data_IF_031864995042
#
_entry.id   IF_031864995042
#
_cell.length_a   1.000
_cell.length_b   1.000
_cell.length_c   1.000
_cell.angle_alpha   90.00
_cell.angle_beta   90.00
_cell.angle_gamma   90.00
#
_symmetry.space_group_name_H-M   'P 1'
#
loop_
_entity.id
_entity.type
_entity.pdbx_description
1 polymer ?
#
# COMPACT_ATOMS: atom_id res chain seq x y z
N UNK A 1 5.46 35.29 20.31
CA UNK A 1 4.70 34.26 20.94
C UNK A 1 4.70 33.25 20.52
N UNK A 2 5.59 32.41 21.33
CA UNK A 2 6.08 30.80 21.02
C UNK A 2 4.75 29.80 21.16
N UNK A 3 3.41 29.74 19.99
CA UNK A 3 2.52 28.71 19.92
C UNK A 3 3.31 27.60 20.70
N UNK A 4 2.96 27.03 21.60
CA UNK A 4 3.34 25.84 21.98
C UNK A 4 3.12 24.44 20.96
N UNK A 5 4.02 24.55 20.20
CA UNK A 5 4.15 23.38 18.82
C UNK A 5 3.47 22.16 19.81
N UNK A 6 3.88 21.91 20.93
CA UNK A 6 3.73 20.45 21.66
C UNK A 6 2.60 19.98 21.97
N UNK A 7 1.98 21.62 21.74
CA UNK A 7 0.64 21.14 22.50
C UNK A 7 -0.77 20.01 21.91
N UNK A 8 -0.21 20.03 20.18
CA UNK A 8 -1.12 19.68 20.00
C UNK A 8 -0.90 18.31 19.25
N UNK A 9 0.58 17.52 19.11
CA UNK A 9 1.28 16.75 18.39
C UNK A 9 0.59 15.03 19.37
N UNK A 10 -0.23 14.79 18.69
CA UNK A 10 -0.25 13.27 20.13
C UNK A 10 0.81 12.36 19.32
N UNK A 11 0.59 11.29 20.67
CA UNK A 11 1.89 10.65 20.67
C UNK A 11 2.01 9.42 19.42
N UNK A 12 2.84 8.85 19.16
CA UNK A 12 2.63 7.44 18.19
C UNK A 12 3.10 6.58 19.85
N UNK A 13 2.17 5.28 19.41
CA UNK A 13 2.10 4.33 20.65
C UNK A 13 3.27 2.81 20.16
N UNK A 14 3.80 2.64 21.15
CA UNK A 14 4.83 1.37 21.10
C UNK A 14 4.14 0.32 21.89
N UNK A 15 4.61 -0.93 21.17
CA UNK A 15 5.07 -1.83 22.28
C UNK A 15 5.90 -1.60 23.30
N UNK A 16 5.78 -1.36 24.47
CA UNK A 16 7.49 -1.77 25.78
C UNK A 16 7.92 -2.55 25.62
N UNK A 17 9.15 -2.59 25.94
CA UNK A 17 10.48 -3.43 25.90
C UNK A 17 11.36 -2.99 25.81
N UNK A 18 12.47 -4.16 25.40
CA UNK A 18 13.74 -4.06 25.14
C UNK A 18 13.71 -3.60 24.00
N UNK A 19 15.25 -3.00 23.52
CA UNK A 19 16.06 -2.63 22.35
C UNK A 19 14.70 -2.08 20.99
N UNK A 20 13.61 -1.63 21.47
CA UNK A 20 12.85 -0.84 20.86
C UNK A 20 13.68 0.41 20.01
N UNK A 21 13.46 0.24 18.62
CA UNK A 21 13.45 1.06 17.44
C UNK A 21 12.19 1.97 17.83
N UNK A 22 12.34 3.17 17.57
CA UNK A 22 12.01 4.53 17.50
C UNK A 22 11.87 4.99 15.94
N UNK A 23 12.80 5.31 15.87
CA UNK A 23 12.72 5.60 14.00
C UNK A 23 14.12 5.41 13.63
N UNK A 24 13.96 5.00 12.51
CA UNK A 24 14.91 4.39 11.03
C UNK A 24 16.28 5.89 10.90
N UNK A 25 15.39 6.86 11.02
CA UNK A 25 16.35 7.91 10.48
C UNK A 25 16.01 9.33 11.47
N UNK A 26 16.84 9.12 12.48
CA UNK A 26 17.38 10.61 13.07
C UNK A 26 17.22 11.68 12.14
N UNK A 27 17.45 12.19 11.27
CA UNK A 27 17.96 12.96 10.44
C UNK A 27 16.50 14.24 10.15
N UNK A 28 15.46 13.27 10.07
CA UNK A 28 14.28 14.02 9.57
C UNK A 28 13.07 14.75 11.02
N UNK A 29 13.91 14.33 12.01
CA UNK A 29 13.34 14.64 13.47
C UNK A 29 14.07 15.53 14.31
N UNK A 30 13.25 16.47 14.49
CA UNK A 30 13.73 18.00 15.57
C UNK A 30 13.95 17.44 16.76
N UNK A 31 12.76 16.84 17.65
CA UNK A 31 12.96 16.41 18.72
C UNK A 31 12.21 14.62 18.67
N UNK A 32 12.97 14.22 19.57
CA UNK A 32 11.93 12.65 20.06
C UNK A 32 11.92 12.40 21.69
N UNK A 33 10.83 12.71 22.30
CA UNK A 33 11.05 12.37 23.40
C UNK A 33 10.10 10.96 23.67
N UNK A 34 11.05 9.96 24.57
CA UNK A 34 10.87 9.00 24.77
C UNK A 34 10.60 8.70 26.40
N UNK A 35 9.91 7.93 27.39
CA UNK A 35 10.08 7.72 28.70
C UNK A 35 10.29 9.62 29.80
N UNK A 36 9.83 10.66 28.96
CA UNK A 36 9.97 11.84 29.58
C UNK A 36 11.29 12.01 28.82
N UNK A 37 12.27 12.17 28.59
CA UNK A 37 13.50 12.22 28.18
C UNK A 37 13.74 12.71 26.73
N UNK A 38 14.33 13.50 26.23
CA UNK A 38 14.80 13.87 24.88
C UNK A 38 15.85 13.31 24.27
N UNK A 39 15.72 12.74 23.41
CA UNK A 39 16.67 11.93 22.67
C UNK A 39 17.25 12.44 21.06
N UNK A 40 17.10 13.46 21.19
CA UNK A 40 17.61 14.45 19.73
C UNK A 40 18.38 15.92 21.01
N UNK A 41 19.87 15.27 20.40
CA UNK A 41 20.26 16.96 21.35
C UNK A 41 21.35 17.03 20.50
N UNK A 42 21.81 16.77 19.29
CA UNK A 42 22.13 17.76 17.87
C UNK A 42 22.30 16.88 16.76
N UNK A 43 23.57 16.20 15.96
CA UNK A 43 23.23 15.63 14.96
C UNK A 43 23.13 14.03 14.82
N UNK A 44 22.48 13.50 15.69
CA UNK A 44 21.57 12.11 15.30
C UNK A 44 21.39 11.62 14.34
N UNK A 45 22.19 10.68 13.50
CA UNK A 45 21.91 9.86 12.52
C UNK A 45 21.85 8.76 12.66
N UNK A 46 20.82 8.12 11.36
CA UNK A 46 20.36 7.15 11.51
C UNK A 46 19.23 6.78 12.54
N UNK A 47 18.85 5.34 12.81
CA UNK A 47 18.18 4.86 13.71
C UNK A 47 18.20 4.97 15.26
N UNK A 48 17.03 5.19 15.59
CA UNK A 48 16.94 5.55 17.17
C UNK A 48 16.28 4.35 17.74
N UNK A 49 17.68 4.01 18.91
CA UNK A 49 16.60 2.43 20.16
C UNK A 49 16.66 3.03 21.28
N UNK A 50 16.23 2.77 22.09
CA UNK A 50 15.95 2.49 23.98
C UNK A 50 16.01 1.18 23.80
N UNK A 51 16.84 1.01 24.74
CA UNK A 51 17.44 -0.21 25.39
C UNK A 51 15.99 -0.68 26.29
N UNK A 52 15.66 -0.19 26.31
CA UNK A 52 14.12 -0.35 26.97
C UNK A 52 13.33 0.81 27.59
N UNK A 53 11.79 0.88 26.46
CA UNK A 53 11.12 1.84 26.47
C UNK A 53 10.01 1.56 27.70
N UNK A 54 9.79 1.52 28.53
CA UNK A 54 8.70 2.15 29.58
C UNK A 54 7.43 2.27 29.35
N UNK A 55 7.30 3.74 28.76
CA UNK A 55 5.89 4.16 28.42
C UNK A 55 5.63 4.20 26.88
N UNK A 56 4.93 3.53 26.74
CA UNK A 56 4.40 3.59 25.21
C UNK A 56 4.30 4.50 24.89
N UNK A 57 3.71 5.35 24.85
CA UNK A 57 4.02 7.17 24.41
C UNK A 57 5.39 7.64 23.80
N UNK A 58 5.60 7.48 22.64
CA UNK A 58 6.73 8.23 22.57
C UNK A 58 6.09 10.06 20.98
N UNK A 59 6.85 10.94 21.54
CA UNK A 59 6.32 11.89 20.69
C UNK A 59 7.99 12.13 19.51
N UNK A 60 7.31 12.93 18.63
CA UNK A 60 8.42 13.02 17.95
C UNK A 60 7.92 13.82 16.61
N UNK A 61 8.46 14.86 17.14
CA UNK A 61 8.39 16.13 15.42
C UNK A 61 9.55 15.87 14.08
N UNK A 62 9.16 16.52 13.34
CA UNK A 62 9.88 16.54 12.26
C UNK A 62 10.60 17.81 12.37
N UNK A 63 11.59 17.67 11.60
CA UNK A 63 12.24 19.42 11.10
C UNK A 63 11.18 19.71 10.20
N UNK A 64 11.72 21.16 9.88
CA UNK A 64 10.87 22.06 8.94
C UNK A 64 10.84 21.82 7.49
N UNK A 65 10.75 21.59 6.40
CA UNK A 65 10.92 21.71 5.15
C UNK A 65 11.17 20.64 3.91
N UNK A 66 11.45 19.16 4.85
CA UNK A 66 11.53 18.02 4.36
C UNK A 66 11.10 17.68 3.20
N UNK A 67 11.01 17.07 2.04
CA UNK A 67 10.34 16.93 0.74
C UNK A 67 10.67 15.00 0.84
N UNK A 68 11.10 14.38 1.39
CA UNK A 68 11.15 13.07 2.23
C UNK A 68 11.05 12.54 3.32
N UNK A 69 10.24 11.49 3.14
CA UNK A 69 10.10 10.97 4.54
C UNK A 69 10.14 9.61 4.72
N UNK A 70 11.13 9.43 3.64
CA UNK A 70 11.30 7.87 2.95
C UNK A 70 12.06 6.87 4.23
N UNK A 71 12.09 5.90 4.38
CA UNK A 71 11.79 4.69 5.45
C UNK A 71 11.98 5.42 7.08
N UNK A 72 11.74 6.82 7.12
CA UNK A 72 12.02 7.30 8.50
C UNK A 72 11.39 6.66 10.00
N UNK A 73 10.21 5.34 9.70
CA UNK A 73 9.82 4.18 10.50
C UNK A 73 10.52 3.19 10.04
N UNK A 74 10.85 2.53 8.94
CA UNK A 74 11.18 1.54 8.82
C UNK A 74 11.69 0.45 9.88
N UNK A 75 11.05 -0.75 9.56
CA UNK A 75 11.80 -1.89 10.80
C UNK A 75 11.43 -1.54 12.41
N UNK A 76 10.21 -0.37 12.81
CA UNK A 76 9.46 -0.01 13.80
C UNK A 76 8.78 -1.06 14.04
N UNK A 77 9.47 -2.32 14.12
CA UNK A 77 8.19 -3.78 14.57
C UNK A 77 7.75 -3.25 15.60
N UNK A 78 7.55 -2.62 16.44
CA UNK A 78 7.15 -2.28 17.97
C UNK A 78 5.66 -1.35 17.65
N UNK A 79 6.02 -0.35 16.83
CA UNK A 79 4.97 0.59 16.62
C UNK A 79 3.29 -0.20 16.61
N UNK A 80 2.64 0.36 17.08
CA UNK A 80 1.04 -0.21 17.34
C UNK A 80 0.07 1.00 16.82
N UNK A 81 0.21 1.87 16.59
CA UNK A 81 -0.43 3.07 16.52
C UNK A 81 0.41 4.26 15.92
N UNK A 82 -0.16 5.02 15.14
CA UNK A 82 0.11 6.29 14.55
C UNK A 82 -0.89 7.49 14.27
N UNK A 83 -0.63 8.61 14.94
CA UNK A 83 -1.92 9.75 14.97
C UNK A 83 -1.95 10.17 13.76
N UNK A 84 -2.89 10.65 13.48
CA UNK A 84 -3.56 11.22 12.53
C UNK A 84 -2.72 12.27 11.52
N UNK A 85 -2.33 13.00 12.57
CA UNK A 85 -1.68 14.35 12.38
C UNK A 85 -0.14 14.47 12.15
N UNK A 86 0.63 13.28 12.05
CA UNK A 86 2.05 12.94 12.25
C UNK A 86 2.67 13.58 11.29
N UNK A 87 2.45 13.88 10.15
CA UNK A 87 2.83 14.54 9.04
C UNK A 87 2.50 15.94 8.07
N UNK A 88 1.45 16.64 9.47
CA UNK A 88 0.74 17.73 9.39
C UNK A 88 1.73 18.90 8.69
N UNK A 89 2.84 18.55 9.40
CA UNK A 89 3.78 19.57 9.17
C UNK A 89 4.68 20.00 8.68
N UNK A 90 4.61 18.51 7.39
CA UNK A 90 5.68 18.05 6.11
C UNK A 90 4.83 18.42 4.82
N UNK A 91 3.98 19.86 4.61
CA UNK A 91 3.60 19.99 3.60
C UNK A 91 4.22 19.69 1.96
N UNK A 92 5.79 20.33 2.22
CA UNK A 92 6.23 19.51 1.04
C UNK A 92 6.82 18.46 0.90
N UNK A 93 6.44 17.57 1.42
CA UNK A 93 7.05 16.04 1.01
C UNK A 93 6.48 15.05 -0.30
N UNK A 94 7.23 14.80 -0.94
CA UNK A 94 7.03 14.50 -2.23
C UNK A 94 6.48 12.66 -2.13
N UNK A 95 7.52 12.14 -0.97
CA UNK A 95 8.30 10.76 -1.02
C UNK A 95 8.03 10.40 0.49
N UNK A 96 7.24 9.00 0.28
CA UNK A 96 6.31 8.31 1.78
C UNK A 96 7.60 6.80 1.65
N UNK A 97 8.27 6.45 0.18
CA UNK A 97 8.73 5.16 0.48
C UNK A 97 9.40 4.61 1.49
N UNK A 98 8.65 3.35 1.72
CA UNK A 98 9.13 2.94 2.78
C UNK A 98 8.95 2.96 4.15
N UNK A 99 8.30 4.36 4.34
CA UNK A 99 8.15 5.15 5.37
C UNK A 99 7.97 4.11 7.03
N UNK A 100 6.72 2.85 6.95
CA UNK A 100 6.42 2.28 7.89
C UNK A 100 6.33 0.74 7.65
N UNK A 101 7.75 0.38 6.45
CA UNK A 101 8.15 -0.62 5.66
C UNK A 101 8.09 -1.49 7.57
N UNK A 102 7.86 -2.90 7.44
CA UNK A 102 7.89 -3.39 8.66
C UNK A 102 7.44 -3.36 10.09
N UNK A 103 6.79 -2.60 10.02
CA UNK A 103 5.84 -2.41 11.15
C UNK A 103 4.79 -3.03 11.46
N UNK A 104 5.36 -3.94 12.30
CA UNK A 104 4.71 -5.45 12.25
C UNK A 104 3.61 -5.51 13.27
N UNK A 105 3.59 -4.64 14.20
CA UNK A 105 2.81 -4.33 15.35
C UNK A 105 1.51 -3.09 14.72
N UNK A 106 1.65 -2.39 13.39
CA UNK A 106 0.83 -1.70 13.60
C UNK A 106 -0.48 -2.36 12.82
N UNK A 107 -1.48 -1.45 13.65
CA UNK A 107 -2.91 -2.68 13.21
C UNK A 107 -3.93 -1.61 12.75
N UNK A 108 -3.80 -0.29 12.39
CA UNK A 108 -4.74 0.79 12.12
C UNK A 108 -3.98 1.66 10.92
N UNK A 109 -4.50 1.98 10.35
CA UNK A 109 -3.89 3.45 9.70
C UNK A 109 -4.88 4.53 9.99
N UNK A 110 -4.89 5.95 10.52
CA UNK A 110 -5.99 7.19 10.52
C UNK A 110 -5.95 7.34 9.21
N UNK A 111 -7.32 8.10 8.78
CA UNK A 111 -7.69 8.00 7.19
C UNK A 111 -7.05 9.44 6.86
N UNK A 112 -6.52 10.43 7.67
CA UNK A 112 -5.80 11.91 7.69
C UNK A 112 -5.00 11.93 7.37
N UNK A 113 -3.58 10.65 7.64
CA UNK A 113 -2.58 10.39 7.93
C UNK A 113 -1.75 11.45 6.45
N UNK A 114 -2.17 11.42 5.66
CA UNK A 114 -1.44 11.89 4.41
C UNK A 114 -2.03 13.63 4.18
N UNK A 115 -3.43 13.63 4.33
CA UNK A 115 -4.65 14.89 4.39
C UNK A 115 -3.26 16.04 3.88
N UNK A 116 -2.35 16.44 4.75
CA UNK A 116 -1.88 17.82 4.52
C UNK A 116 -0.38 17.80 3.68
N UNK A 117 -0.46 16.37 2.88
CA UNK A 117 0.85 16.63 2.47
C UNK A 117 0.52 16.39 0.49
N UNK A 118 -0.19 17.06 0.01
CA UNK A 118 -1.01 17.39 -1.46
C UNK A 118 0.38 17.55 -2.59
N UNK A 119 1.58 17.26 -2.07
CA UNK A 119 2.99 17.11 -3.09
C UNK A 119 3.42 15.66 -3.68
N UNK A 120 2.47 15.04 -2.71
CA UNK A 120 3.18 13.28 -2.81
C UNK A 120 2.74 12.88 -3.83
N UNK A 121 4.07 12.14 -4.50
CA UNK A 121 4.02 11.25 -6.07
C UNK A 121 4.21 9.76 -5.71
N UNK A 122 5.01 9.73 -4.15
CA UNK A 122 5.63 8.27 -3.96
C UNK A 122 4.98 7.59 -3.19
N UNK A 123 4.26 6.66 -3.06
CA UNK A 123 4.05 5.98 -2.02
C UNK A 123 4.50 4.24 -1.76
N UNK A 124 5.96 4.04 -2.43
CA UNK A 124 6.08 2.52 -2.94
C UNK A 124 6.54 2.36 -1.69
N UNK A 125 6.01 1.05 -1.09
CA UNK A 125 6.04 0.29 -0.03
C UNK A 125 6.05 0.61 1.65
N UNK A 126 5.30 1.69 1.51
CA UNK A 126 5.02 2.92 2.37
C UNK A 126 4.41 1.88 3.64
N UNK A 127 3.74 1.06 3.66
CA UNK A 127 3.35 -0.39 4.73
C UNK A 127 3.17 -1.32 4.19
N UNK A 128 4.79 -1.70 3.90
CA UNK A 128 4.73 -3.27 3.54
C UNK A 128 4.98 -3.89 4.60
N UNK A 129 4.63 -4.91 4.82
CA UNK A 129 5.20 -5.97 5.94
C UNK A 129 4.87 -5.32 7.07
N UNK A 130 4.21 -4.39 7.55
CA UNK A 130 2.85 -4.50 8.15
C UNK A 130 1.90 -5.45 8.51
N UNK A 131 2.29 -6.48 9.16
CA UNK A 131 1.67 -7.44 8.95
C UNK A 131 0.65 -7.64 10.13
N UNK A 132 0.44 -6.92 11.05
CA UNK A 132 -0.92 -6.72 12.06
C UNK A 132 -2.05 -6.21 11.11
N UNK A 133 -1.77 -5.44 10.44
CA UNK A 133 -2.86 -4.26 9.62
C UNK A 133 -4.28 -4.79 9.07
N UNK A 134 -4.63 -4.97 9.60
CA UNK A 134 -6.45 -5.56 9.11
C UNK A 134 -7.09 -5.06 8.39
N UNK A 135 -7.33 -3.47 8.39
CA UNK A 135 -8.09 -2.65 7.63
C UNK A 135 -7.83 -1.46 6.83
N UNK A 136 -8.54 -0.88 5.72
CA UNK A 136 -7.57 0.53 5.27
C UNK A 136 -8.63 1.52 5.30
N UNK A 137 -8.66 2.43 5.60
CA UNK A 137 -9.57 3.99 5.40
C UNK A 137 -9.47 3.90 3.99
N UNK A 138 -11.15 4.51 3.85
CA UNK A 138 -11.59 4.86 2.49
C UNK A 138 -10.64 5.72 1.43
N UNK A 139 -10.42 6.92 2.93
CA UNK A 139 -9.93 8.36 2.38
C UNK A 139 -8.57 8.28 2.45
N UNK A 140 -7.63 7.45 2.67
CA UNK A 140 -6.37 7.29 3.00
C UNK A 140 -5.41 8.33 1.80
N UNK A 141 -5.90 8.33 0.73
CA UNK A 141 -4.89 8.97 -0.59
C UNK A 141 -6.27 9.83 -0.99
N UNK A 142 -7.10 10.73 -0.33
CA UNK A 142 -8.06 11.19 -0.95
C UNK A 142 -7.28 12.88 -1.64
N UNK A 143 -6.46 13.23 -1.14
CA UNK A 143 -5.63 14.66 -0.90
C UNK A 143 -4.17 14.51 -2.06
N UNK A 144 -3.81 13.20 -2.24
CA UNK A 144 -2.68 12.99 -2.99
C UNK A 144 -2.89 12.77 -5.02
N UNK A 145 -3.78 13.70 -5.03
CA UNK A 145 -3.84 13.58 -6.42
C UNK A 145 -2.34 13.39 -7.63
N UNK A 146 -1.17 13.29 -6.82
CA UNK A 146 -0.22 14.07 -8.11
C UNK A 146 0.62 11.87 -7.68
N UNK A 147 -0.13 11.22 -7.77
CA UNK A 147 0.81 9.99 -6.99
C UNK A 147 0.16 9.09 -8.55
N UNK A 148 1.85 8.61 -9.12
CA UNK A 148 1.64 7.79 -9.98
C UNK A 148 1.86 6.16 -9.81
N UNK A 149 2.12 6.03 -8.75
CA UNK A 149 2.29 4.38 -8.56
C UNK A 149 2.01 4.07 -7.37
N UNK A 150 1.29 3.05 -6.57
CA UNK A 150 1.22 2.65 -5.23
C UNK A 150 2.04 1.10 -5.45
N UNK A 151 3.19 0.88 -6.12
CA UNK A 151 4.29 -0.33 -6.03
C UNK A 151 4.38 -0.86 -4.52
N UNK A 152 4.01 -2.18 -4.15
CA UNK A 152 4.56 -2.23 -3.24
C UNK A 152 3.31 -2.05 -1.81
N UNK A 153 2.68 -1.21 -2.05
CA UNK A 153 2.36 -0.51 -0.72
C UNK A 153 1.55 -1.17 0.57
N UNK A 154 1.05 -2.01 0.54
CA UNK A 154 0.36 -2.72 1.05
C UNK A 154 0.81 -4.17 1.31
N UNK A 155 1.76 -4.66 0.20
CA UNK A 155 2.63 -5.95 0.04
C UNK A 155 3.04 -6.50 1.60
N UNK A 156 2.70 -7.48 1.69
CA UNK A 156 2.56 -8.69 3.04
C UNK A 156 1.94 -7.95 3.97
N UNK A 157 1.17 -6.95 3.58
CA UNK A 157 0.29 -6.83 4.64
C UNK A 157 -1.07 -8.39 5.21
N UNK A 158 -0.21 -9.18 5.64
CA UNK A 158 -0.97 -10.48 5.82
C UNK A 158 -2.33 -11.14 6.34
N UNK A 159 -2.52 -9.90 7.11
CA UNK A 159 -3.48 -10.21 8.04
C UNK A 159 -5.02 -8.99 7.38
N UNK A 160 -4.36 -8.21 6.45
CA UNK A 160 -5.66 -6.95 5.67
C UNK A 160 -7.01 -8.27 5.11
N UNK A 161 -8.09 -7.93 6.13
CA UNK A 161 -8.99 -8.66 5.54
C UNK A 161 -9.84 -8.05 4.49
N UNK A 162 -10.13 -6.81 3.78
CA UNK A 162 -10.71 -6.01 2.61
C UNK A 162 -9.93 -4.71 2.68
N UNK A 163 -10.36 -4.38 1.50
CA UNK A 163 -10.08 -2.83 0.60
C UNK A 163 -11.02 -2.19 0.81
N UNK A 164 -10.95 -0.99 0.79
CA UNK A 164 -12.27 0.20 0.73
C UNK A 164 -12.19 0.18 -0.57
N UNK A 165 -13.49 -0.11 -1.53
CA UNK A 165 -13.80 0.16 -3.09
C UNK A 165 -13.16 1.55 -3.80
N UNK A 166 -13.26 2.56 -2.60
CA UNK A 166 -13.24 3.91 -3.61
C UNK A 166 -11.41 4.49 -2.82
N UNK A 167 -10.52 3.49 -2.40
CA UNK A 167 -9.13 3.66 -1.65
C UNK A 167 -7.84 4.38 -2.93
N UNK A 168 -8.25 3.96 -4.16
CA UNK A 168 -7.60 4.87 -5.24
C UNK A 168 -8.38 5.60 -6.04
N UNK A 169 -9.61 6.10 -5.44
CA UNK A 169 -10.00 6.86 -6.27
C UNK A 169 -10.17 8.07 -6.59
N UNK A 170 -9.37 8.71 -6.16
CA UNK A 170 -9.12 10.29 -6.52
C UNK A 170 -7.34 10.22 -6.80
N UNK A 171 -6.32 9.14 -7.39
CA UNK A 171 -5.44 9.27 -7.57
C UNK A 171 -5.60 8.71 -9.34
N UNK A 172 -5.89 9.84 -10.47
CA UNK A 172 -6.37 9.12 -11.87
C UNK A 172 -4.97 9.08 -12.33
N UNK A 173 -3.82 9.65 -12.31
CA UNK A 173 -2.21 9.54 -12.96
C UNK A 173 -1.92 7.99 -12.39
N UNK A 174 -2.10 7.50 -11.63
CA UNK A 174 -1.54 6.07 -11.40
C UNK A 174 -1.81 5.03 -12.66
N UNK A 175 -0.43 4.87 -12.80
CA UNK A 175 -0.35 3.90 -14.00
C UNK A 175 0.81 2.40 -13.82
N UNK A 176 1.08 2.64 -12.40
CA UNK A 176 1.31 1.02 -11.87
C UNK A 176 0.61 0.61 -10.98
N UNK A 177 0.17 -0.39 -10.36
CA UNK A 177 -0.31 -0.93 -9.05
C UNK A 177 0.65 -2.36 -8.92
N UNK A 178 1.47 -2.40 -9.35
CA UNK A 178 2.88 -3.32 -9.00
C UNK A 178 3.14 -4.46 -7.71
N UNK A 179 2.63 -5.27 -7.40
CA UNK A 179 2.38 -6.17 -5.98
C UNK A 179 1.69 -4.93 -5.12
N UNK A 180 1.32 -4.05 -5.16
CA UNK A 180 0.28 -3.67 -4.07
C UNK A 180 -0.16 -4.07 -2.83
N UNK A 181 -0.75 -5.51 -3.57
CA UNK A 181 -1.62 -6.18 -2.04
C UNK A 181 -1.30 -7.54 -1.97
N UNK A 182 0.53 -7.90 -3.01
CA UNK A 182 0.86 -8.88 -2.47
C UNK A 182 1.14 -9.74 -1.66
N UNK A 183 0.81 -10.82 -1.41
CA UNK A 183 0.82 -11.88 0.25
C UNK A 183 0.26 -10.98 1.14
N UNK A 184 -1.09 -10.32 1.07
CA UNK A 184 -2.25 -10.13 1.83
C UNK A 184 -2.77 -11.61 1.54
N UNK A 185 -2.39 -12.26 2.79
CA UNK A 185 -2.74 -14.04 2.53
C UNK A 185 -4.61 -13.98 3.87
N UNK A 186 -5.01 -13.14 4.15
CA UNK A 186 -6.54 -13.06 4.86
C UNK A 186 -7.36 -12.07 3.91
N UNK A 187 -6.88 -11.70 2.88
CA UNK A 187 -8.14 -10.96 1.84
C UNK A 187 -8.64 -11.79 1.21
N UNK A 188 -9.93 -11.43 1.63
CA UNK A 188 -10.81 -12.61 1.04
C UNK A 188 -11.72 -12.20 -0.48
N UNK A 189 -11.88 -11.15 -0.70
CA UNK A 189 -12.39 -10.37 -1.97
C UNK A 189 -11.93 -9.59 -1.95
N UNK A 190 -12.04 -8.58 -3.51
CA UNK A 190 -11.74 -7.32 -4.25
C UNK A 190 -12.98 -6.36 -4.58
N UNK A 191 -13.00 -5.42 -3.95
CA UNK A 191 -14.40 -4.88 -4.56
C UNK A 191 -14.22 -4.70 -6.14
N UNK A 192 -15.13 -4.52 -6.54
CA UNK A 192 -15.48 -4.25 -8.32
C UNK A 192 -15.35 -3.45 -8.57
N UNK A 193 -15.11 -1.88 -7.98
CA UNK A 193 -14.97 -0.54 -8.64
C UNK A 193 -13.31 -0.47 -7.56
N UNK A 194 -12.17 -0.87 -7.44
CA UNK A 194 -11.14 -0.56 -6.67
C UNK A 194 -10.24 0.36 -7.55
N UNK A 195 -10.35 -0.28 -8.98
CA UNK A 195 -9.35 0.69 -9.86
C UNK A 195 -10.33 1.50 -10.95
N UNK A 196 -11.47 1.09 -10.92
CA UNK A 196 -12.35 2.26 -12.01
C UNK A 196 -12.09 3.67 -12.23
N UNK A 197 -11.05 4.51 -11.17
CA UNK A 197 -10.78 5.37 -11.52
C UNK A 197 -9.28 5.71 -11.87
N UNK A 198 -8.60 4.43 -12.41
CA UNK A 198 -7.10 4.35 -12.56
C UNK A 198 -6.64 4.12 -13.83
N UNK A 199 -7.49 4.45 -15.01
CA UNK A 199 -7.52 4.27 -16.39
C UNK A 199 -6.09 4.62 -17.27
N UNK A 200 -5.20 5.32 -16.67
CA UNK A 200 -4.08 5.25 -16.73
C UNK A 200 -2.95 4.03 -16.57
N UNK A 201 -3.76 3.00 -16.08
CA UNK A 201 -2.77 1.90 -15.52
C UNK A 201 -2.18 0.79 -16.73
N UNK A 202 -0.99 0.85 -16.31
CA UNK A 202 -0.19 0.04 -18.08
C UNK A 202 0.03 -1.10 -16.60
N UNK A 203 0.36 -1.27 -15.96
CA UNK A 203 1.17 -2.99 -14.75
C UNK A 203 -0.15 -2.90 -13.85
N UNK A 204 -0.16 -4.30 -13.75
CA UNK A 204 -1.02 -4.63 -13.00
C UNK A 204 0.19 -6.26 -12.20
N UNK A 205 1.33 -6.16 -12.10
CA UNK A 205 2.20 -7.07 -12.36
C UNK A 205 2.07 -7.60 -10.82
N UNK A 206 2.15 -8.87 -10.38
CA UNK A 206 1.41 -9.46 -8.95
C UNK A 206 0.95 -8.75 -7.91
N UNK A 207 -0.12 -7.65 -8.33
CA UNK A 207 -0.56 -7.11 -7.63
C UNK A 207 -1.31 -7.61 -6.57
N UNK A 208 -1.54 -8.90 -6.65
CA UNK A 208 -2.21 -9.70 -5.95
C UNK A 208 -1.76 -11.03 -5.24
N UNK A 209 -0.65 -11.38 -6.11
CA UNK A 209 0.20 -12.41 -5.94
C UNK A 209 0.62 -12.79 -4.74
N UNK A 210 -0.14 -14.03 -4.43
CA UNK A 210 0.12 -15.13 -3.08
C UNK A 210 -0.96 -14.42 -2.27
N UNK A 211 -2.16 -13.93 -2.37
CA UNK A 211 -3.52 -13.87 -1.66
C UNK A 211 -3.83 -15.17 -1.40
N UNK A 212 -3.79 -15.90 -0.66
CA UNK A 212 -3.84 -17.45 -1.03
C UNK A 212 -4.95 -17.79 -0.22
N UNK A 213 -5.87 -16.49 0.11
CA UNK A 213 -7.59 -17.02 0.42
C UNK A 213 -8.47 -15.79 -0.21
N UNK A 214 -8.09 -15.64 -1.02
CA UNK A 214 -9.07 -15.31 -2.34
C UNK A 214 -9.69 -15.56 -2.72
N UNK A 215 -10.68 -15.78 -2.53
CA UNK A 215 -11.93 -16.73 -2.90
C UNK A 215 -12.72 -16.07 -4.35
N UNK A 216 -12.95 -14.41 -4.17
CA UNK A 216 -13.94 -14.46 -5.30
C UNK A 216 -13.33 -13.23 -5.89
N UNK A 217 -13.18 -12.93 -7.17
CA UNK A 217 -13.33 -11.83 -8.15
C UNK A 217 -14.50 -11.02 -8.95
N UNK A 218 -14.41 -9.89 -9.08
CA UNK A 218 -15.29 -9.40 -9.78
C UNK A 218 -14.50 -9.36 -11.56
N UNK A 219 -15.56 -9.93 -12.04
CA UNK A 219 -15.44 -9.88 -13.72
C UNK A 219 -15.03 -8.36 -14.24
N UNK A 220 -15.39 -7.37 -13.30
CA UNK A 220 -15.75 -5.58 -13.67
C UNK A 220 -14.24 -5.18 -13.48
N UNK A 221 -13.10 -6.71 -12.48
CA UNK A 221 -11.82 -5.49 -12.03
C UNK A 221 -11.77 -4.59 -12.81
N UNK A 222 -11.31 -5.29 -14.12
CA UNK A 222 -10.27 -4.15 -15.05
C UNK A 222 -11.11 -3.94 -16.24
N UNK A 223 -12.34 -3.59 -16.01
CA UNK A 223 -12.87 -3.07 -17.52
C UNK A 223 -12.66 -1.87 -17.64
N UNK A 224 -12.18 -0.64 -16.62
CA UNK A 224 -11.77 0.59 -17.23
C UNK A 224 -10.32 0.63 -17.24
N UNK A 225 -9.40 -0.16 -17.10
CA UNK A 225 -8.01 -0.43 -17.37
C UNK A 225 -7.70 -0.76 -18.90
N UNK A 226 -8.08 0.06 -19.81
CA UNK A 226 -7.99 -0.89 -21.33
C UNK A 226 -6.27 -0.97 -21.91
N UNK A 227 -5.53 0.15 -21.07
CA UNK A 227 -3.85 0.61 -21.14
C UNK A 227 -3.56 -0.54 -20.85
N UNK A 228 -3.49 -1.53 -19.89
CA UNK A 228 -2.70 -2.44 -19.18
C UNK A 228 -1.84 -3.16 -20.03
N UNK A 229 -0.60 -3.74 -20.18
CA UNK A 229 0.15 -4.61 -20.90
C UNK A 229 1.09 -5.95 -19.95
N UNK A 230 0.86 -5.02 -18.78
CA UNK A 230 1.43 -6.39 -17.83
C UNK A 230 0.68 -6.82 -16.47
N UNK A 231 0.02 -8.23 -16.80
CA UNK A 231 -0.12 -9.00 -15.92
C UNK A 231 0.14 -9.88 -15.40
N UNK A 232 1.56 -10.16 -15.38
CA UNK A 232 2.18 -10.91 -15.12
C UNK A 232 2.31 -11.15 -13.92
N UNK A 233 2.23 -12.79 -13.41
CA UNK A 233 1.92 -13.12 -12.07
C UNK A 233 0.82 -12.32 -11.38
N UNK A 234 -0.40 -11.44 -11.18
CA UNK A 234 -1.07 -10.98 -11.06
C UNK A 234 -1.97 -11.29 -9.58
N UNK A 235 -2.77 -12.92 -10.07
CA UNK A 235 -3.32 -13.74 -9.00
C UNK A 235 -2.52 -15.04 -8.80
N UNK A 236 -1.52 -15.30 -8.87
CA UNK A 236 0.11 -16.12 -9.03
C UNK A 236 -0.46 -16.84 -7.63
N UNK A 237 -0.48 -17.72 -7.35
CA UNK A 237 -0.47 -18.09 -5.64
C UNK A 237 -2.05 -17.80 -4.87
N UNK A 238 -3.16 -17.27 -6.01
CA UNK A 238 -4.42 -17.15 -5.22
C UNK A 238 -5.09 -18.46 -5.30
N UNK A 239 -4.58 -19.67 -5.03
CA UNK A 239 -5.25 -21.02 -4.65
C UNK A 239 -6.64 -21.12 -3.82
N UNK A 240 -7.52 -20.52 -3.36
CA UNK A 240 -8.10 -20.36 -2.92
C UNK A 240 -9.51 -19.73 -4.16
N UNK A 241 -8.98 -19.53 -5.37
CA UNK A 241 -9.88 -18.23 -6.36
C UNK A 241 -10.69 -19.17 -6.91
N UNK A 242 -12.26 -19.11 -6.99
CA UNK A 242 -13.24 -19.80 -7.63
C UNK A 242 -13.54 -18.48 -8.48
N UNK A 243 -14.19 -19.51 -9.34
CA UNK A 243 -15.79 -18.60 -10.64
C UNK A 243 -14.58 -18.30 -11.09
N UNK A 244 -15.52 -17.48 -12.53
CA UNK A 244 -14.39 -17.06 -13.84
C UNK A 244 -13.85 -15.98 -13.34
N UNK A 245 -12.91 -16.06 -14.63
CA UNK A 245 -11.61 -15.20 -14.35
C UNK A 245 -12.27 -13.49 -14.95
N UNK A 246 -11.57 -12.51 -14.85
CA UNK A 246 -12.41 -11.08 -15.38
C UNK A 246 -12.40 -11.17 -16.70
N UNK A 247 -13.31 -10.29 -17.39
CA UNK A 247 -13.48 -10.27 -18.45
C UNK A 247 -14.65 -8.88 -19.05
N UNK A 248 -14.41 -8.47 -20.30
CA UNK A 248 -15.08 -7.18 -20.68
C UNK A 248 -16.06 -7.36 -21.62
N UNK A 249 -17.48 -6.83 -21.53
CA UNK A 249 -18.68 -7.71 -22.58
C UNK A 249 -17.97 -6.49 -23.67
N UNK A 250 -17.91 -7.09 -24.99
CA UNK A 250 -17.67 -6.36 -26.33
C UNK A 250 -18.93 -7.05 -27.47
N UNK A 251 -19.91 -6.36 -28.05
CA UNK A 251 -21.12 -6.73 -28.94
C UNK A 251 -21.88 -8.02 -27.88
N UNK A 252 -22.01 -8.17 -26.86
CA UNK A 252 -22.44 -9.21 -26.56
C UNK A 252 -21.72 -10.39 -26.34
N UNK A 253 -20.22 -10.25 -26.55
CA UNK A 253 -19.38 -11.73 -26.53
C UNK A 253 -18.42 -11.33 -24.66
N UNK A 254 -18.18 -12.15 -24.02
CA UNK A 254 -17.36 -11.91 -23.04
C UNK A 254 -15.40 -12.04 -23.63
N UNK A 255 -14.76 -10.72 -23.04
CA UNK A 255 -13.75 -10.97 -23.58
C UNK A 255 -13.36 -11.24 -22.27
N UNK A 256 -11.89 -12.15 -22.15
CA UNK A 256 -11.76 -12.23 -20.80
C UNK A 256 -9.94 -11.69 -21.17
N UNK A 257 -8.96 -11.31 -19.94
CA UNK A 257 -7.70 -10.78 -20.01
C UNK A 257 -7.00 -11.48 -21.06
N UNK A 258 -6.68 -12.62 -21.20
CA UNK A 258 -6.06 -13.27 -21.94
C UNK A 258 -6.64 -13.71 -23.76
N UNK A 259 -7.37 -12.72 -23.69
CA UNK A 259 -8.50 -12.82 -25.15
C UNK A 259 -8.10 -11.06 -25.29
N UNK A 260 -7.28 -10.34 -24.81
CA UNK A 260 -7.63 -8.74 -24.79
C UNK A 260 -6.63 -8.28 -26.11
N UNK A 261 -5.54 -9.21 -26.75
CA UNK A 261 -4.55 -9.19 -27.82
C UNK A 261 -5.64 -9.03 -29.23
N UNK A 262 -6.67 -9.94 -29.34
CA UNK A 262 -7.77 -9.92 -30.31
C UNK A 262 -8.65 -8.46 -30.54
N UNK A 263 -8.53 -7.65 -29.71
CA UNK A 263 -9.28 -6.70 -29.53
C UNK A 263 -8.83 -5.30 -29.71
N UNK A 264 -7.80 -5.22 -30.56
CA UNK A 264 -6.75 -3.99 -30.40
C UNK A 264 -7.55 -2.59 -30.38
N UNK A 265 -9.19 -2.52 -31.17
CA UNK A 265 -9.72 -0.95 -31.27
C UNK A 265 -9.90 -1.02 -29.91
N UNK A 266 -10.24 -2.10 -28.81
CA UNK A 266 -10.73 -1.64 -27.34
C UNK A 266 -9.20 -2.11 -26.37
N UNK A 267 -8.76 -2.86 -26.85
CA UNK A 267 -7.58 -2.80 -25.88
C UNK A 267 -6.18 -2.53 -26.48
N UNK A 268 -5.21 -2.01 -25.12
CA UNK A 268 -3.60 -2.20 -25.32
C UNK A 268 -3.31 -3.55 -25.80
N UNK A 269 -2.65 -4.15 -26.56
CA UNK A 269 -2.25 -5.73 -25.96
C UNK A 269 -1.18 -5.93 -25.19
N UNK A 270 -1.71 -6.36 -24.13
CA UNK A 270 -0.89 -7.24 -23.27
C UNK A 270 0.21 -7.82 -23.69
N UNK A 271 1.60 -7.87 -23.34
CA UNK A 271 2.27 -8.14 -23.89
C UNK A 271 3.32 -9.07 -22.71
N UNK A 272 2.68 -8.97 -21.40
CA UNK A 272 3.57 -9.02 -20.09
C UNK A 272 2.92 -9.96 -19.26
N UNK A 273 3.00 -11.55 -19.57
CA UNK A 273 1.55 -12.15 -19.12
C UNK A 273 1.73 -13.52 -18.13
N UNK A 274 2.63 -13.76 -17.86
CA UNK A 274 3.39 -15.18 -17.45
C UNK A 274 2.81 -15.07 -15.80
N UNK A 275 2.57 -16.36 -15.88
CA UNK A 275 1.65 -16.79 -14.84
C UNK A 275 0.72 -15.99 -13.99
N UNK A 276 -0.05 -15.19 -14.77
CA UNK A 276 -1.23 -14.20 -14.33
C UNK A 276 -2.11 -15.08 -13.57
N UNK A 277 -2.26 -16.32 -13.77
CA UNK A 277 -3.18 -17.31 -12.84
C UNK A 277 -2.66 -18.48 -12.25
N UNK A 278 -1.16 -18.50 -12.36
CA UNK A 278 -0.33 -19.23 -11.80
C UNK A 278 -1.01 -20.05 -10.24
N UNK A 279 -1.52 -21.55 -10.60
CA UNK A 279 -1.94 -21.96 -8.84
C UNK A 279 -3.44 -21.68 -8.86
N UNK A 280 -3.92 -20.55 -10.06
CA UNK A 280 -5.40 -20.45 -9.59
C UNK A 280 -6.59 -21.93 -9.88
N UNK A 281 -6.08 -23.13 -9.48
CA UNK A 281 -7.10 -23.90 -10.48
C UNK A 281 -8.23 -24.23 -10.26
N UNK A 282 -8.97 -23.34 -9.00
CA UNK A 282 -10.32 -23.46 -9.04
C UNK A 282 -11.26 -22.64 -10.08
N UNK A 283 -10.88 -21.82 -10.98
CA UNK A 283 -11.17 -21.11 -11.71
C UNK A 283 -11.92 -21.69 -12.95
N UNK A 284 -13.31 -21.44 -13.16
CA UNK A 284 -14.36 -22.17 -13.95
C UNK A 284 -13.58 -22.25 -15.44
N UNK A 285 -12.88 -21.38 -15.63
CA UNK A 285 -12.15 -21.06 -16.97
C UNK A 285 -11.31 -21.13 -17.08
N UNK A 286 -10.34 -22.10 -16.09
CA UNK A 286 -9.09 -22.46 -15.84
C UNK A 286 -8.48 -23.61 -17.05
N UNK A 287 -9.58 -24.39 -17.74
CA UNK A 287 -9.20 -24.97 -18.90
C UNK A 287 -8.70 -24.07 -20.12
N UNK A 288 -9.57 -22.67 -20.14
CA UNK A 288 -9.20 -22.49 -21.31
C UNK A 288 -8.01 -20.92 -21.43
N UNK A 289 -7.65 -21.08 -20.17
CA UNK A 289 -6.46 -19.94 -19.90
C UNK A 289 -5.42 -20.83 -20.55
N UNK A 290 -4.34 -19.51 -21.17
CA UNK A 290 -3.55 -20.29 -22.02
C UNK A 290 -2.35 -20.81 -21.19
N UNK A 291 -1.15 -21.36 -21.62
CA UNK A 291 -0.02 -21.87 -20.90
C UNK A 291 0.76 -21.39 -20.49
N UNK A 292 0.95 -20.04 -20.75
CA UNK A 292 2.10 -18.81 -20.22
C UNK A 292 1.31 -17.91 -19.36
N UNK A 293 0.04 -17.75 -18.92
CA UNK A 293 -0.88 -17.25 -17.73
C UNK A 293 -0.98 -18.45 -16.74
N UNK A 294 -0.49 -19.71 -17.02
CA UNK A 294 -0.59 -20.30 -15.97
C UNK A 294 0.63 -20.80 -15.71
N UNK A 295 1.33 -21.49 -16.02
CA UNK A 295 2.82 -22.00 -15.91
C UNK A 295 4.16 -21.27 -16.26
#
# INVERSE_FOLDING_TARGET
MSTNIHAEQKPLIYQIGKHVKLVDDATFCKSIIADGKELITGEEYGAIRVLELKDEKVYITFKEDLTSLANAFSGCSALKSIPENLFANCPKATDFSFTFFGCKALTAIPEGLFANNPKVTIFQGTFSYCSALKSLPANLFANNRKVNSFRLTFSGCSALKSIPENLFANCPKVNSSFQTFALCKSLKSIPTGLFAHNPEVTDFSGTFSGCSALESISEKLFANNTKVTNFSYTFKNCSALIGESPYTMIDGQKVHLYERADYPEHFTTPTSTYQAFGNCTGLTDYAQIPSDWKE
#
